data_IF_480212449068
#
_entry.id   IF_480212449068
#
_cell.length_a   1.000
_cell.length_b   1.000
_cell.length_c   1.000
_cell.angle_alpha   90.00
_cell.angle_beta   90.00
_cell.angle_gamma   90.00
#
_symmetry.space_group_name_H-M   'P 1'
#
loop_
_entity.id
_entity.type
_entity.pdbx_description
1 polymer ?
#
# COMPACT_ATOMS: atom_id res chain seq x y z
N UNK A 1 38.59 26.12 -45.19
CA UNK A 1 39.46 25.83 -43.86
C UNK A 1 38.77 26.27 -42.68
N UNK A 2 38.30 24.97 -42.45
CA UNK A 2 37.52 25.22 -40.76
C UNK A 2 38.82 25.12 -40.13
N UNK A 3 38.93 26.25 -39.04
CA UNK A 3 39.74 25.94 -37.40
C UNK A 3 38.91 25.46 -36.62
N UNK A 4 39.75 24.01 -36.23
CA UNK A 4 38.85 23.59 -34.87
C UNK A 4 39.68 23.78 -33.58
N UNK A 5 38.99 24.44 -33.03
CA UNK A 5 39.13 24.93 -31.27
C UNK A 5 38.95 23.58 -30.28
N UNK A 6 39.77 23.04 -30.06
CA UNK A 6 39.74 22.04 -28.85
C UNK A 6 39.51 22.53 -27.90
N UNK A 7 38.85 22.65 -27.24
CA UNK A 7 38.62 23.41 -25.73
C UNK A 7 38.51 22.16 -24.69
N UNK A 8 39.52 21.97 -23.63
CA UNK A 8 39.68 21.07 -22.26
C UNK A 8 38.44 21.60 -22.18
N UNK A 9 37.31 20.43 -21.65
CA UNK A 9 36.26 20.14 -20.99
C UNK A 9 37.02 19.94 -19.53
N UNK A 10 37.53 20.72 -18.57
CA UNK A 10 37.54 20.97 -17.26
C UNK A 10 36.50 20.43 -16.67
N UNK A 11 36.87 19.40 -15.83
CA UNK A 11 35.72 18.61 -14.83
C UNK A 11 35.20 19.81 -13.72
N UNK A 12 34.59 20.66 -13.73
CA UNK A 12 33.68 21.73 -12.64
C UNK A 12 32.42 20.80 -12.29
N UNK A 13 32.22 20.92 -10.94
CA UNK A 13 31.41 20.18 -10.04
C UNK A 13 30.36 21.25 -9.75
N UNK A 14 29.35 20.69 -10.31
CA UNK A 14 27.96 21.56 -10.41
C UNK A 14 27.78 21.80 -9.12
N UNK A 15 26.99 23.13 -8.33
CA UNK A 15 27.13 22.79 -7.27
C UNK A 15 25.51 22.31 -6.80
N UNK A 16 25.27 21.86 -5.58
CA UNK A 16 23.86 21.29 -5.33
C UNK A 16 22.82 22.64 -5.21
N UNK A 17 23.15 23.85 -5.71
CA UNK A 17 22.14 25.06 -5.11
C UNK A 17 20.95 24.98 -6.15
N UNK A 18 20.61 24.10 -6.88
CA UNK A 18 19.03 23.75 -8.27
C UNK A 18 18.03 23.59 -7.37
N UNK A 19 18.29 22.60 -6.23
CA UNK A 19 17.20 21.35 -5.32
C UNK A 19 16.18 22.69 -4.65
N UNK A 20 17.03 24.01 -4.05
CA UNK A 20 16.04 24.84 -3.16
C UNK A 20 14.79 25.24 -3.47
N UNK A 21 15.22 25.91 -5.21
CA UNK A 21 13.73 26.57 -5.37
C UNK A 21 12.37 25.51 -6.08
N UNK A 22 12.51 24.28 -6.32
CA UNK A 22 11.52 23.18 -6.32
C UNK A 22 10.95 22.69 -4.86
N UNK A 23 12.08 23.21 -3.77
CA UNK A 23 11.51 23.00 -2.36
C UNK A 23 10.73 23.60 -2.07
N UNK A 24 10.69 25.27 -2.52
CA UNK A 24 9.80 26.39 -2.04
C UNK A 24 8.40 26.13 -2.96
N UNK A 25 8.19 25.86 -3.92
CA UNK A 25 7.67 25.49 -4.38
C UNK A 25 6.22 24.37 -4.35
N UNK A 26 7.02 23.12 -3.51
CA UNK A 26 6.47 21.87 -3.01
C UNK A 26 5.53 22.04 -1.80
N UNK A 27 5.81 23.19 -1.34
CA UNK A 27 5.19 23.92 -0.08
C UNK A 27 3.83 25.01 0.14
N UNK A 28 3.81 25.43 -1.78
CA UNK A 28 2.77 26.51 -1.70
C UNK A 28 1.45 25.67 -2.51
N UNK A 29 2.03 24.32 -2.47
CA UNK A 29 0.88 23.10 -2.63
C UNK A 29 -0.77 23.81 -1.62
N UNK A 30 -1.78 24.00 -1.94
CA UNK A 30 -2.50 24.20 -0.71
C UNK A 30 -2.97 23.40 0.06
N UNK A 31 -2.72 23.39 1.13
CA UNK A 31 -3.14 22.55 2.34
C UNK A 31 -4.60 21.92 2.08
N UNK A 32 -4.62 21.34 1.20
CA UNK A 32 -5.46 19.85 1.39
C UNK A 32 -6.89 20.23 1.58
N UNK A 33 -7.65 20.51 0.29
CA UNK A 33 -9.46 20.52 0.36
C UNK A 33 -9.75 19.33 0.50
N UNK A 34 -10.07 18.77 1.68
CA UNK A 34 -11.25 17.76 1.86
C UNK A 34 -12.36 18.25 2.08
N UNK A 35 -12.59 17.93 0.95
CA UNK A 35 -14.60 17.13 0.60
C UNK A 35 -14.51 15.95 1.07
N UNK A 36 -14.86 16.42 2.80
CA UNK A 36 -15.57 15.34 3.11
C UNK A 36 -16.85 14.47 2.67
N UNK A 37 -17.85 15.06 2.37
CA UNK A 37 -18.79 14.68 1.12
C UNK A 37 -18.85 13.40 0.38
N UNK A 38 -17.31 13.11 -0.54
CA UNK A 38 -17.51 12.77 -1.70
C UNK A 38 -17.01 10.83 -1.08
N UNK A 39 -16.41 11.03 -0.21
CA UNK A 39 -16.07 9.69 0.28
C UNK A 39 -16.78 8.88 1.42
N UNK A 40 -18.15 9.40 2.04
CA UNK A 40 -18.83 9.15 3.16
C UNK A 40 -20.23 8.34 2.18
N UNK A 41 -19.92 7.05 1.81
CA UNK A 41 -21.39 6.58 2.01
C UNK A 41 -22.74 6.91 2.74
N UNK A 42 -23.68 6.58 2.07
CA UNK A 42 -24.86 7.09 2.86
C UNK A 42 -25.41 6.17 4.04
N UNK A 43 -25.46 6.66 5.49
CA UNK A 43 -25.42 6.03 7.00
C UNK A 43 -25.56 4.62 6.96
N UNK A 44 -24.13 3.93 7.00
CA UNK A 44 -24.37 2.66 7.06
C UNK A 44 -24.42 1.80 8.16
N UNK A 45 -25.61 1.47 8.17
CA UNK A 45 -26.55 0.40 8.72
C UNK A 45 -25.50 -0.48 9.49
N UNK A 46 -25.48 -0.26 10.61
CA UNK A 46 -24.23 -1.27 11.86
C UNK A 46 -24.62 -2.53 10.99
N UNK A 47 -22.98 -2.54 10.54
CA UNK A 47 -22.93 -4.36 9.66
C UNK A 47 -22.03 -5.42 10.92
N UNK A 48 -22.31 -6.33 10.84
CA UNK A 48 -21.98 -7.28 11.73
C UNK A 48 -21.29 -8.29 11.10
N UNK A 49 -21.69 -8.47 10.17
CA UNK A 49 -21.37 -9.74 9.34
C UNK A 49 -20.49 -9.98 8.61
N UNK A 50 -20.36 -10.74 7.79
CA UNK A 50 -18.72 -11.11 6.36
C UNK A 50 -18.95 -10.04 5.33
N UNK A 51 -18.66 -9.94 4.31
CA UNK A 51 -18.85 -10.02 2.85
C UNK A 51 -17.83 -9.15 2.31
N UNK A 52 -17.47 -9.94 0.97
CA UNK A 52 -16.43 -9.73 -0.23
C UNK A 52 -17.19 -9.00 -1.48
N UNK A 53 -16.07 -7.69 -1.96
CA UNK A 53 -16.63 -7.14 -2.32
C UNK A 53 -15.32 -7.51 -3.45
N UNK A 54 -15.67 -7.25 -5.16
CA UNK A 54 -14.63 -7.56 -5.97
C UNK A 54 -14.51 -6.29 -7.08
N UNK A 55 -13.51 -5.38 -6.41
CA UNK A 55 -13.24 -3.83 -6.93
C UNK A 55 -12.64 -4.23 -8.11
N UNK A 56 -11.98 -5.27 -8.23
CA UNK A 56 -11.54 -5.47 -9.79
C UNK A 56 -11.10 -7.21 -9.61
N UNK A 57 -11.31 -7.29 -11.30
CA UNK A 57 -10.83 -8.98 -11.55
C UNK A 57 -10.15 -9.52 -12.79
N UNK A 58 -9.62 -8.04 -13.32
CA UNK A 58 -8.67 -8.37 -14.48
C UNK A 58 -7.38 -8.56 -14.03
N UNK A 59 -6.51 -8.85 -15.33
CA UNK A 59 -4.74 -9.25 -14.71
C UNK A 59 -3.98 -8.97 -15.89
N UNK A 60 -2.68 -8.65 -15.44
CA UNK A 60 -1.87 -7.49 -16.28
C UNK A 60 -2.25 -6.16 -16.62
N UNK A 61 -2.83 -6.17 -17.60
CA UNK A 61 -3.36 -4.76 -18.16
C UNK A 61 -5.05 -4.06 -17.29
N UNK A 62 -5.01 -3.52 -17.31
CA UNK A 62 -6.74 -2.19 -16.99
C UNK A 62 -7.13 -2.31 -18.27
N UNK A 63 -8.19 -3.04 -18.52
CA UNK A 63 -9.39 -2.85 -19.74
C UNK A 63 -10.74 -2.38 -19.15
N UNK A 64 -11.01 -1.75 -19.87
CA UNK A 64 -12.28 -0.34 -19.77
C UNK A 64 -13.37 -1.05 -19.35
N UNK A 65 -13.78 -2.14 -19.51
CA UNK A 65 -14.68 -3.19 -18.55
C UNK A 65 -14.07 -3.28 -17.28
N UNK A 66 -12.82 -3.52 -17.19
CA UNK A 66 -12.56 -5.01 -15.48
C UNK A 66 -11.44 -3.76 -15.13
N UNK A 67 -11.23 -3.45 -13.99
CA UNK A 67 -10.15 -3.19 -13.14
C UNK A 67 -9.34 -4.26 -12.94
N UNK A 68 -7.79 -4.42 -12.45
CA UNK A 68 -7.02 -4.75 -12.39
C UNK A 68 -7.50 -5.21 -10.97
N UNK A 69 -7.02 -6.34 -10.86
CA UNK A 69 -7.26 -7.29 -9.35
C UNK A 69 -7.54 -6.51 -8.25
N UNK A 70 -8.48 -6.51 -7.05
CA UNK A 70 -8.50 -5.80 -5.86
C UNK A 70 -9.95 -6.38 -5.26
N UNK A 71 -9.55 -6.96 -4.35
CA UNK A 71 -10.80 -7.48 -3.16
C UNK A 71 -10.79 -6.69 -1.93
N UNK A 72 -12.21 -5.62 -1.65
CA UNK A 72 -12.19 -5.62 -0.43
C UNK A 72 -12.87 -6.52 0.18
N UNK A 73 -12.74 -6.89 1.72
CA UNK A 73 -13.26 -8.15 2.61
C UNK A 73 -13.75 -6.76 3.87
N UNK A 74 -15.19 -7.13 4.53
CA UNK A 74 -15.48 -6.03 5.13
C UNK A 74 -16.03 -7.01 6.08
N UNK A 75 -15.53 -6.81 7.50
CA UNK A 75 -15.85 -7.70 8.46
C UNK A 75 -16.36 -6.37 9.68
N UNK A 76 -17.24 -6.60 9.89
CA UNK A 76 -18.24 -5.60 10.94
C UNK A 76 -18.09 -4.24 10.08
N UNK A 77 -17.27 -3.86 11.30
CA UNK A 77 -16.59 -1.84 10.96
C UNK A 77 -15.10 -1.81 9.56
N UNK A 78 -14.80 -2.90 10.09
CA UNK A 78 -13.22 -2.66 9.50
C UNK A 78 -13.64 -3.39 8.04
N UNK A 79 -12.66 -2.88 7.19
CA UNK A 79 -12.11 -3.20 5.58
C UNK A 79 -10.88 -3.92 5.68
N UNK A 80 -10.70 -4.85 5.42
CA UNK A 80 -9.32 -5.91 4.49
C UNK A 80 -9.64 -5.54 3.32
N UNK A 81 -8.72 -5.05 2.57
CA UNK A 81 -8.03 -5.17 1.28
C UNK A 81 -7.24 -5.73 0.83
N UNK A 82 -7.27 -7.05 -0.14
CA UNK A 82 -6.46 -7.64 -0.71
C UNK A 82 -6.12 -7.93 -2.68
N UNK A 83 -4.53 -7.15 -2.23
CA UNK A 83 -4.54 -6.28 -3.55
C UNK A 83 -4.71 -4.86 -3.75
N UNK A 84 -4.10 -3.62 -4.34
CA UNK A 84 -4.71 -2.88 -4.04
C UNK A 84 -4.15 -2.53 -5.74
N UNK A 85 -4.86 -2.58 -7.12
CA UNK A 85 -4.26 -2.11 -8.18
C UNK A 85 -4.98 -1.22 -8.37
N UNK A 86 -4.40 0.00 -9.57
CA UNK A 86 -4.50 0.93 -10.23
C UNK A 86 -6.08 0.98 -10.34
N UNK A 87 -6.89 1.92 -10.22
CA UNK A 87 -8.35 1.94 -9.89
C UNK A 87 -9.17 1.67 -8.72
N UNK A 88 -8.61 1.05 -7.74
CA UNK A 88 -9.07 0.35 -6.82
C UNK A 88 -9.78 1.40 -5.96
N UNK A 89 -9.10 2.50 -5.78
CA UNK A 89 -9.53 3.97 -4.86
C UNK A 89 -11.02 3.84 -5.69
N UNK A 90 -11.13 4.42 -7.12
CA UNK A 90 -12.20 4.89 -7.70
C UNK A 90 -13.83 3.86 -7.66
N UNK A 91 -12.71 2.83 -7.22
CA UNK A 91 -13.83 1.37 -7.88
C UNK A 91 -14.35 1.41 -6.58
N UNK A 92 -13.71 1.38 -4.86
CA UNK A 92 -14.45 1.71 -4.03
C UNK A 92 -15.48 2.91 -3.67
N UNK A 93 -15.51 3.51 -3.67
CA UNK A 93 -15.86 5.24 -4.24
C UNK A 93 -17.55 4.65 -4.72
N UNK A 94 -17.42 4.26 -5.81
CA UNK A 94 -18.57 3.73 -6.17
C UNK A 94 -19.38 2.99 -5.82
N UNK A 95 -18.21 2.10 -5.14
CA UNK A 95 -19.14 1.28 -3.88
C UNK A 95 -20.13 1.68 -3.01
N UNK A 96 -20.36 0.76 -2.15
CA UNK A 96 -21.09 0.60 -0.57
C UNK A 96 -20.11 1.28 0.73
N UNK A 97 -18.53 0.62 0.13
CA UNK A 97 -17.52 0.53 0.73
C UNK A 97 -16.97 1.97 1.17
N UNK A 98 -17.10 2.02 2.85
CA UNK A 98 -16.21 3.30 3.09
C UNK A 98 -14.94 2.95 3.19
N UNK A 99 -14.17 4.09 2.07
CA UNK A 99 -12.82 4.12 2.30
C UNK A 99 -12.13 4.26 3.19
N UNK A 100 -12.45 5.07 4.62
CA UNK A 100 -11.93 5.55 5.42
C UNK A 100 -12.15 4.29 6.75
N UNK A 101 -12.68 3.22 6.39
CA UNK A 101 -13.08 2.04 7.61
C UNK A 101 -11.47 0.71 6.98
N UNK A 102 -10.64 1.41 5.82
CA UNK A 102 -10.11 0.35 5.72
C UNK A 102 -9.01 0.70 6.74
N UNK A 103 -8.53 -0.86 7.02
CA UNK A 103 -7.48 -0.90 8.43
C UNK A 103 -6.29 -1.74 7.90
N UNK A 104 -6.10 -2.71 7.19
CA UNK A 104 -5.26 -3.93 6.54
C UNK A 104 -5.26 -3.52 5.07
N UNK A 105 -4.13 -3.98 4.58
CA UNK A 105 -3.97 -4.05 3.19
C UNK A 105 -3.17 -5.66 3.10
N UNK A 106 -3.29 -6.35 2.22
CA UNK A 106 -2.22 -7.65 1.94
C UNK A 106 -2.10 -7.65 0.28
N UNK A 107 -0.61 -7.77 -0.20
CA UNK A 107 -0.72 -7.58 -1.41
C UNK A 107 0.36 -8.56 -1.67
N UNK A 108 -0.58 -9.49 -2.56
CA UNK A 108 0.05 -10.87 -2.99
C UNK A 108 1.29 -10.88 -3.77
N UNK A 109 2.19 -10.26 -4.07
CA UNK A 109 3.47 -9.71 -5.10
C UNK A 109 3.66 -8.72 -5.54
N UNK A 110 4.68 -8.41 -6.03
CA UNK A 110 4.84 -6.67 -6.36
C UNK A 110 5.02 -6.74 -7.62
N UNK A 111 4.19 -7.35 -8.48
CA UNK A 111 3.45 -6.90 -9.87
C UNK A 111 2.81 -5.19 -10.20
N UNK A 112 2.53 -4.62 -11.17
CA UNK A 112 2.00 -3.39 -10.67
C UNK A 112 0.59 -3.37 -10.75
N UNK A 113 -0.06 -4.50 -11.56
CA UNK A 113 -1.62 -4.62 -11.56
C UNK A 113 -2.02 -5.08 -10.03
N UNK A 114 -0.95 -5.17 -8.99
CA UNK A 114 -1.11 -5.35 -7.59
C UNK A 114 -1.26 -4.46 -6.94
N UNK A 115 -0.33 -3.53 -7.25
CA UNK A 115 0.45 -2.86 -5.90
C UNK A 115 0.12 -0.95 -6.18
N UNK A 116 0.08 -0.81 -7.67
CA UNK A 116 0.25 0.81 -8.25
C UNK A 116 -0.76 1.51 -7.41
N UNK A 117 -1.78 0.94 -7.38
CA UNK A 117 -3.27 1.61 -6.49
C UNK A 117 -2.45 1.87 -4.85
N UNK A 118 -2.16 1.42 -4.66
CA UNK A 118 -1.64 1.29 -2.85
C UNK A 118 -1.06 2.66 -2.29
N UNK A 119 -0.01 3.49 -3.13
CA UNK A 119 0.14 4.65 -2.62
C UNK A 119 -0.93 5.45 -2.73
N UNK A 120 -1.72 5.96 -3.24
CA UNK A 120 -2.77 6.93 -3.55
C UNK A 120 -3.69 6.63 -3.17
N UNK A 121 -4.40 5.04 -2.32
CA UNK A 121 -5.37 4.63 -1.13
C UNK A 121 -4.93 5.49 -0.01
N UNK A 122 -3.30 5.23 0.46
CA UNK A 122 -2.99 5.54 1.34
C UNK A 122 -3.13 7.14 1.69
N UNK A 123 -2.43 7.75 0.67
CA UNK A 123 -2.67 9.31 0.33
C UNK A 123 -4.36 9.89 0.83
N UNK A 124 -5.38 9.35 0.40
CA UNK A 124 -6.66 9.46 0.33
C UNK A 124 -6.95 9.00 1.89
N UNK A 125 -6.45 8.03 2.36
CA UNK A 125 -6.67 7.36 3.95
C UNK A 125 -5.93 8.74 4.53
N UNK A 126 -5.39 9.00 4.85
CA UNK A 126 -4.79 10.09 5.53
C UNK A 126 -5.22 11.60 5.32
N UNK A 127 -5.80 12.20 4.33
CA UNK A 127 -6.87 13.03 4.13
C UNK A 127 -8.44 12.93 5.18
N UNK A 128 -8.30 11.51 5.40
CA UNK A 128 -9.48 11.49 5.86
C UNK A 128 -9.35 10.86 7.46
N UNK A 129 -8.27 10.64 7.66
CA UNK A 129 -7.84 10.46 9.34
C UNK A 129 -7.57 11.67 10.30
N UNK A 130 -7.78 12.66 9.64
CA UNK A 130 -7.27 13.94 10.52
C UNK A 130 -8.09 14.08 12.06
N UNK A 131 -8.83 13.62 12.22
CA UNK A 131 -10.34 13.30 13.44
C UNK A 131 -10.14 11.80 13.87
N UNK A 132 -9.02 10.99 13.87
CA UNK A 132 -9.11 9.63 14.37
C UNK A 132 -8.98 9.87 15.81
N UNK A 133 -9.59 9.07 16.12
CA UNK A 133 -9.27 9.39 17.77
C UNK A 133 -9.02 8.42 18.32
N UNK A 134 -8.21 7.26 18.58
CA UNK A 134 -7.89 6.09 19.56
C UNK A 134 -9.16 5.82 20.05
N UNK A 135 -9.38 4.21 19.95
CA UNK A 135 -10.91 3.36 20.90
C UNK A 135 -10.30 3.88 22.57
N UNK A 136 -8.83 3.51 22.32
CA UNK A 136 -8.84 2.82 23.33
C UNK A 136 -7.83 4.18 24.66
N UNK A 137 -7.21 4.84 24.16
CA UNK A 137 -7.12 6.08 24.65
C UNK A 137 -7.97 7.36 25.12
N UNK A 138 -8.89 7.09 24.19
CA UNK A 138 -9.20 8.44 23.56
C UNK A 138 -8.99 9.50 23.10
N UNK A 139 -7.28 9.74 22.38
CA UNK A 139 -6.63 10.47 22.60
C UNK A 139 -6.46 10.73 20.63
N UNK A 140 -6.40 12.02 20.08
CA UNK A 140 -5.83 12.20 18.60
C UNK A 140 -4.28 11.68 18.88
N UNK A 141 -4.75 10.81 17.41
CA UNK A 141 -3.45 9.70 17.03
C UNK A 141 -3.52 9.61 15.79
N UNK A 142 -1.72 9.23 15.46
CA UNK A 142 -1.94 9.05 14.01
C UNK A 142 -2.91 7.50 13.50
N UNK A 143 -3.71 7.48 13.06
CA UNK A 143 -4.20 5.58 12.56
C UNK A 143 -3.47 5.12 12.63
N UNK A 144 -3.35 3.89 12.71
CA UNK A 144 -2.63 2.78 12.53
C UNK A 144 -3.50 2.33 11.33
N UNK A 145 -2.56 1.65 10.23
CA UNK A 145 -2.58 1.25 9.34
C UNK A 145 -1.46 -0.03 8.98
N UNK A 146 -1.65 -1.28 8.77
CA UNK A 146 -0.88 -2.27 8.32
C UNK A 146 -1.36 -2.63 6.99
N UNK A 147 -0.18 -3.10 6.48
CA UNK A 147 0.25 -3.27 5.21
C UNK A 147 1.07 -4.57 4.93
N UNK A 148 0.77 -5.67 5.33
CA UNK A 148 1.46 -7.22 4.62
C UNK A 148 1.68 -7.33 3.22
N UNK A 149 3.10 -8.46 2.69
CA UNK A 149 3.08 -8.39 1.86
C UNK A 149 4.47 -9.04 1.26
N UNK A 150 5.60 -9.29 0.21
CA UNK A 150 6.10 -9.82 0.02
C UNK A 150 7.53 -8.72 0.22
N UNK A 151 8.52 -9.53 0.48
CA UNK A 151 9.86 -8.66 0.44
C UNK A 151 9.79 -7.95 -0.50
N UNK A 152 10.42 -6.04 -0.63
CA UNK A 152 10.13 -4.92 -1.50
C UNK A 152 9.62 -3.87 -1.03
N UNK A 153 8.12 -4.41 -0.83
CA UNK A 153 6.94 -3.56 -0.62
C UNK A 153 7.00 -2.67 0.40
N UNK A 154 7.78 -2.53 1.15
CA UNK A 154 8.51 -1.57 1.97
C UNK A 154 9.10 -0.60 1.30
N UNK A 155 10.14 -1.24 0.39
CA UNK A 155 11.07 0.01 -0.50
C UNK A 155 10.43 0.33 -1.30
N UNK A 156 9.14 0.42 -2.23
CA UNK A 156 8.41 0.34 -3.09
C UNK A 156 7.16 1.51 -2.77
N UNK A 157 6.71 1.41 -1.31
CA UNK A 157 6.12 2.16 -0.74
C UNK A 157 6.91 3.54 0.19
N UNK A 158 8.22 3.28 0.80
CA UNK A 158 8.93 3.93 1.40
C UNK A 158 9.46 5.02 -0.06
N UNK A 159 9.56 4.66 -1.12
CA UNK A 159 9.78 5.18 -2.22
C UNK A 159 9.35 6.80 -3.15
N UNK A 160 7.72 5.63 -3.27
CA UNK A 160 6.53 6.54 -3.59
C UNK A 160 6.00 7.47 -2.69
N UNK A 161 5.93 7.54 -1.52
CA UNK A 161 6.39 8.55 -0.74
C UNK A 161 6.93 9.76 -0.67
N UNK A 162 8.36 8.73 -0.42
CA UNK A 162 9.38 10.16 -0.65
C UNK A 162 9.21 10.85 -1.97
N UNK A 163 9.48 10.05 -3.16
CA UNK A 163 9.46 10.78 -3.75
C UNK A 163 8.25 11.73 -4.95
N UNK A 164 7.15 11.80 -4.07
CA UNK A 164 6.28 12.09 -4.68
C UNK A 164 6.28 13.35 -3.23
N UNK A 165 7.07 13.32 -2.43
CA UNK A 165 7.07 14.70 -1.27
C UNK A 165 5.94 14.71 -0.41
N UNK A 166 5.04 13.43 -0.24
CA UNK A 166 3.75 13.03 0.67
C UNK A 166 4.18 13.40 2.00
N UNK A 167 3.37 13.79 2.60
CA UNK A 167 3.57 13.58 3.94
C UNK A 167 2.51 12.77 4.67
N UNK A 168 2.60 11.68 5.50
CA UNK A 168 1.60 10.90 6.24
C UNK A 168 1.34 11.54 7.42
N UNK A 169 0.49 12.85 7.72
CA UNK A 169 0.25 13.22 9.08
C UNK A 169 -0.72 12.39 10.25
N UNK A 170 -1.45 11.94 9.26
CA UNK A 170 -2.50 11.40 10.08
C UNK A 170 -2.61 10.04 10.18
N UNK A 171 -2.01 9.53 9.31
CA UNK A 171 -1.92 7.83 9.40
C UNK A 171 0.14 7.39 10.02
N UNK A 172 -0.26 6.14 10.55
CA UNK A 172 0.93 5.30 11.33
C UNK A 172 0.86 4.03 10.09
N UNK A 173 1.67 4.14 9.36
CA UNK A 173 1.84 2.90 8.34
C UNK A 173 2.63 2.01 8.46
N UNK A 174 2.41 0.91 9.27
CA UNK A 174 3.18 -0.03 9.28
C UNK A 174 3.36 -1.95 8.34
N UNK A 175 4.22 -1.34 7.71
CA UNK A 175 4.74 -2.48 6.89
C UNK A 175 5.33 -4.11 7.03
N UNK A 176 4.93 -4.90 6.93
CA UNK A 176 4.90 -6.24 7.47
C UNK A 176 5.21 -6.58 6.38
N UNK A 177 6.75 -7.27 6.08
CA UNK A 177 7.30 -8.01 4.83
C UNK A 177 7.44 -9.39 5.20
N UNK A 178 6.63 -10.04 4.96
CA UNK A 178 6.76 -11.95 4.66
C UNK A 178 7.52 -12.67 3.97
N UNK A 179 8.55 -12.81 4.28
CA UNK A 179 9.70 -13.33 4.31
C UNK A 179 10.28 -14.31 4.76
N UNK A 180 10.73 -15.72 4.72
CA UNK A 180 11.39 -16.74 5.67
C UNK A 180 12.93 -16.46 5.69
N UNK A 181 13.07 -16.93 6.71
CA UNK A 181 14.73 -16.67 6.83
C UNK A 181 15.86 -17.02 5.38
N UNK A 182 15.44 -18.20 5.02
CA UNK A 182 16.12 -18.58 4.05
C UNK A 182 16.10 -17.33 2.83
N UNK A 183 14.93 -16.84 2.38
CA UNK A 183 15.12 -16.16 1.72
C UNK A 183 15.95 -14.87 1.63
N UNK A 184 15.82 -14.18 3.19
CA UNK A 184 17.03 -13.18 3.69
C UNK A 184 18.18 -13.56 3.05
N UNK A 185 18.56 -14.66 3.31
CA UNK A 185 20.22 -14.98 3.24
C UNK A 185 20.20 -14.98 1.11
N UNK A 186 19.69 -15.07 0.49
CA UNK A 186 19.34 -15.29 -1.17
C UNK A 186 19.14 -13.69 -1.48
N UNK A 187 19.05 -12.75 -1.18
CA UNK A 187 18.62 -11.40 -1.85
C UNK A 187 19.48 -11.07 -2.36
N UNK A 188 19.05 -10.21 -3.42
CA UNK A 188 19.94 -9.55 -4.87
C UNK A 188 20.45 -8.54 -3.91
N UNK A 189 21.66 -7.56 -4.47
CA UNK A 189 22.14 -6.72 -4.52
C UNK A 189 21.60 -5.30 -4.00
N UNK A 190 20.45 -5.14 -5.03
CA UNK A 190 19.56 -4.31 -4.83
C UNK A 190 17.96 -4.19 -4.11
N UNK A 191 17.88 -5.47 -3.58
CA UNK A 191 17.05 -5.55 -2.03
C UNK A 191 18.12 -5.17 -0.76
N UNK A 192 19.11 -5.34 -0.68
CA UNK A 192 20.04 -5.52 0.41
C UNK A 192 19.76 -3.49 0.18
N UNK A 193 20.43 -3.00 -0.83
CA UNK A 193 20.22 -1.89 -0.69
C UNK A 193 19.04 -1.10 -0.35
N UNK A 194 17.97 -1.24 -0.91
CA UNK A 194 16.50 -0.36 -1.25
C UNK A 194 16.27 -1.39 0.73
N UNK A 195 16.76 -1.73 1.47
CA UNK A 195 16.57 -1.86 2.71
C UNK A 195 17.12 -0.96 3.85
N UNK A 196 18.54 -0.52 2.97
CA UNK A 196 19.56 0.64 4.05
C UNK A 196 19.01 1.55 3.07
N UNK A 197 17.74 1.87 2.41
CA UNK A 197 17.61 3.39 1.88
C UNK A 197 17.04 4.07 3.62
N UNK A 198 17.28 5.63 3.16
CA UNK A 198 16.44 6.56 4.30
C UNK A 198 14.94 6.03 4.14
N UNK A 199 14.70 5.72 5.63
CA UNK A 199 13.56 5.50 6.22
C UNK A 199 12.66 6.82 6.33
N UNK A 200 11.41 6.88 5.77
CA UNK A 200 10.38 7.78 5.41
C UNK A 200 9.98 7.68 7.07
N UNK A 201 9.58 8.96 7.90
CA UNK A 201 10.12 9.08 9.54
C UNK A 201 8.11 8.40 9.74
N UNK A 202 7.23 8.29 8.53
CA UNK A 202 5.87 7.68 8.95
C UNK A 202 5.39 6.00 8.06
N UNK A 203 6.47 5.74 8.14
CA UNK A 203 6.66 4.23 7.27
C UNK A 203 7.46 3.56 8.40
N UNK A 204 6.88 2.60 8.88
CA UNK A 204 7.68 2.18 9.87
C UNK A 204 7.46 -0.09 9.08
N UNK A 205 8.40 -0.67 9.45
CA UNK A 205 9.10 -1.33 8.77
C UNK A 205 9.22 -2.62 9.93
N UNK A 206 8.58 -4.05 9.68
CA UNK A 206 8.83 -4.94 10.36
C UNK A 206 8.77 -6.51 9.53
N UNK A 207 9.40 -7.19 9.96
CA UNK A 207 9.55 -8.32 9.30
C UNK A 207 9.30 -9.27 10.21
N UNK A 208 7.75 -9.87 9.86
CA UNK A 208 6.76 -11.03 10.47
C UNK A 208 7.42 -12.55 9.58
N UNK A 209 7.99 -13.33 10.63
CA UNK A 209 8.40 -15.01 9.81
C UNK A 209 7.24 -15.64 10.53
N UNK A 210 6.65 -15.69 10.99
CA UNK A 210 5.57 -16.33 11.64
C UNK A 210 4.46 -16.42 10.41
N UNK A 211 4.20 -15.22 10.14
CA UNK A 211 3.10 -15.40 8.65
C UNK A 211 3.62 -15.67 7.55
N UNK A 212 4.68 -15.40 7.14
CA UNK A 212 5.60 -16.51 5.53
C UNK A 212 4.98 -17.49 5.70
N UNK A 213 4.90 -18.39 6.58
CA UNK A 213 5.09 -19.53 6.05
C UNK A 213 3.29 -20.20 5.18
N UNK A 214 2.45 -19.29 5.86
CA UNK A 214 0.68 -19.02 5.45
C UNK A 214 1.02 -18.34 3.70
N UNK A 215 1.53 -16.97 3.94
CA UNK A 215 1.84 -16.37 2.71
C UNK A 215 2.02 -16.95 1.64
N UNK A 216 3.55 -18.23 1.42
CA UNK A 216 3.87 -19.12 0.23
C UNK A 216 3.05 -19.78 0.35
N UNK A 217 2.15 -20.69 1.27
CA UNK A 217 0.97 -21.43 0.61
C UNK A 217 0.03 -20.83 -0.31
N UNK A 218 -0.35 -19.26 0.19
CA UNK A 218 -1.51 -18.48 -0.13
C UNK A 218 -0.71 -18.03 -1.82
N UNK A 219 0.06 -17.63 -1.99
CA UNK A 219 1.03 -17.30 -3.32
C UNK A 219 1.23 -18.24 -4.18
N UNK A 220 1.68 -20.06 -3.93
CA UNK A 220 1.79 -20.51 -4.49
C UNK A 220 0.33 -20.77 -5.29
N UNK A 221 -0.58 -20.73 -4.85
CA UNK A 221 -2.07 -21.10 -5.26
C UNK A 221 -2.49 -19.95 -5.92
N UNK A 222 -2.36 -18.76 -6.13
CA UNK A 222 -1.83 -17.61 -6.93
C UNK A 222 -1.42 -17.81 -8.14
N UNK A 223 -0.18 -18.50 -7.89
CA UNK A 223 1.06 -18.12 -9.50
C UNK A 223 0.76 -19.82 -10.31
N UNK A 224 -0.15 -20.77 -9.76
CA UNK A 224 0.07 -21.90 -10.80
C UNK A 224 -1.77 -22.20 -11.17
N UNK A 225 -2.02 -21.07 -11.19
CA UNK A 225 -3.28 -21.27 -11.84
C UNK A 225 -3.59 -20.58 -12.96
N UNK A 226 -3.61 -21.48 -13.94
CA UNK A 226 -4.58 -21.34 -15.62
C UNK A 226 -5.81 -21.10 -15.55
N UNK A 227 -6.57 -20.94 -14.45
CA UNK A 227 -7.99 -21.50 -14.83
C UNK A 227 -8.58 -20.21 -13.43
N UNK A 228 -9.24 -19.62 -14.12
CA UNK A 228 -9.73 -18.51 -13.07
C UNK A 228 -11.22 -18.72 -11.81
N UNK A 229 -11.25 -19.99 -12.14
CA UNK A 229 -12.17 -20.36 -10.17
C UNK A 229 -12.03 -20.96 -9.29
N UNK A 230 -10.47 -22.00 -9.43
CA UNK A 230 -9.81 -22.30 -8.31
C UNK A 230 -9.24 -21.54 -7.58
N UNK A 231 -8.34 -19.88 -7.95
CA UNK A 231 -7.65 -19.83 -7.13
C UNK A 231 -8.71 -18.87 -5.88
N UNK A 232 -9.74 -18.62 -6.21
CA UNK A 232 -10.82 -18.06 -4.99
C UNK A 232 -11.66 -18.76 -3.83
N UNK A 233 -11.47 -20.25 -3.78
CA UNK A 233 -11.92 -21.06 -2.48
C UNK A 233 -10.67 -20.80 -1.61
N UNK A 234 -9.02 -21.35 -2.49
CA UNK A 234 -8.25 -21.09 -1.50
C UNK A 234 -7.48 -19.75 -1.44
N UNK A 235 -7.75 -18.56 -1.49
CA UNK A 235 -8.07 -17.36 -1.22
C UNK A 235 -8.61 -17.08 0.51
N UNK A 236 -9.54 -17.47 -0.44
CA UNK A 236 -10.40 -17.30 1.17
C UNK A 236 -10.39 -18.29 1.99
N UNK A 237 -10.16 -19.43 1.83
CA UNK A 237 -9.68 -20.48 3.43
C UNK A 237 -8.03 -19.85 3.36
N UNK A 238 -7.33 -19.34 3.12
CA UNK A 238 -5.96 -18.83 3.38
C UNK A 238 -5.85 -17.37 3.87
N UNK A 239 -7.50 -16.82 3.88
CA UNK A 239 -7.84 -15.47 4.22
C UNK A 239 -8.37 -15.91 5.77
N UNK A 240 -9.28 -16.76 5.62
CA UNK A 240 -10.07 -16.93 6.86
C UNK A 240 -8.90 -17.69 8.31
N UNK A 241 -8.08 -18.17 7.79
CA UNK A 241 -7.09 -18.84 8.95
C UNK A 241 -6.16 -17.61 9.21
N UNK A 242 -5.58 -16.40 7.91
CA UNK A 242 -4.58 -15.34 8.25
C UNK A 242 -5.91 -14.54 9.14
N UNK A 243 -6.93 -14.28 9.05
CA UNK A 243 -7.44 -13.52 9.69
C UNK A 243 -8.23 -14.40 11.49
N UNK A 244 -8.43 -15.01 11.41
CA UNK A 244 -7.77 -15.93 12.80
C UNK A 244 -6.45 -15.80 13.57
N UNK A 245 -5.32 -15.79 12.93
CA UNK A 245 -3.90 -15.66 13.41
C UNK A 245 -3.87 -14.25 14.18
N UNK A 246 -4.19 -13.32 12.90
CA UNK A 246 -4.00 -12.12 12.92
C UNK A 246 -5.54 -11.55 14.64
N UNK A 247 -6.08 -12.07 14.48
CA UNK A 247 -7.35 -11.71 15.91
C UNK A 247 -6.66 -12.26 16.97
N UNK A 248 -6.50 -13.35 16.82
CA UNK A 248 -5.60 -14.15 18.11
C UNK A 248 -4.49 -13.18 18.85
N UNK A 249 -3.86 -12.53 17.69
CA UNK A 249 -2.32 -11.47 18.28
C UNK A 249 -3.42 -10.57 18.71
N UNK A 250 -4.04 -10.05 18.62
CA UNK A 250 -4.90 -8.92 18.94
C UNK A 250 -5.57 -9.35 20.80
N UNK A 251 -5.56 -10.27 20.69
CA UNK A 251 -5.89 -11.12 22.07
C UNK A 251 -4.83 -11.40 23.26
N UNK A 252 -3.53 -11.22 22.69
CA UNK A 252 -2.51 -11.59 23.60
C UNK A 252 -1.77 -10.41 23.84
#
# INVERSE_FOLDING_TARGET
MAQLLVAQAARSSVPLARISKRYAVLKTAPLRSCNKTLLMSPQQVPFTGFEVLFLGTGAGSPAVRRNPTSVCVRLGRSNWMFDCAEGSLRQMIKSFMCVPHTTKFFVTHLHGDHVYGLPGMLCTLDNHSAEYTDPHTKTKCPRPIDVYGPLGLFSYLNTAISTSSTRLTNLRVTVHELVCPVMLKKMSAHEKFMRNAPRHPWVRWNVDDELFVWWNATCRVFSAGGSTLIPMVTVMYGMCWMMESLSCKRLR
#
